data_IF_672620572497
#
_entry.id   IF_672620572497
#
_cell.length_a   1.000
_cell.length_b   1.000
_cell.length_c   1.000
_cell.angle_alpha   90.00
_cell.angle_beta   90.00
_cell.angle_gamma   90.00
#
_symmetry.space_group_name_H-M   'P 1'
#
loop_
_entity.id
_entity.type
_entity.pdbx_description
1 polymer ?
#
# COMPACT_ATOMS: atom_id res chain seq x y z
N UNK A 1 17.44 14.97 -1.14
CA UNK A 1 15.26 15.09 -1.16
C UNK A 1 14.93 15.41 -2.12
N UNK A 2 13.76 15.14 -2.80
CA UNK A 2 13.09 15.25 -3.60
C UNK A 2 12.01 16.17 -3.06
N UNK A 3 11.11 17.01 -4.07
CA UNK A 3 10.12 17.43 -3.87
C UNK A 3 8.97 16.76 -3.31
N UNK A 4 9.01 15.22 -3.46
CA UNK A 4 7.83 14.68 -2.31
C UNK A 4 8.42 14.82 -1.47
N UNK A 5 9.26 14.48 -0.63
CA UNK A 5 9.72 14.51 0.68
C UNK A 5 9.77 16.12 1.10
N UNK A 6 9.99 17.09 0.50
CA UNK A 6 10.18 18.03 1.30
C UNK A 6 8.78 18.52 1.31
N UNK A 7 7.18 18.20 0.55
CA UNK A 7 6.02 18.52 0.75
C UNK A 7 5.80 17.51 2.15
N UNK A 8 6.22 16.48 2.29
CA UNK A 8 5.86 15.13 3.49
C UNK A 8 6.57 15.88 4.86
N UNK A 9 7.61 16.26 4.87
CA UNK A 9 8.18 17.17 5.99
C UNK A 9 7.96 18.47 6.15
N UNK A 10 7.09 19.48 5.14
CA UNK A 10 6.23 20.28 5.51
C UNK A 10 4.77 20.16 6.22
N UNK A 11 4.67 19.06 5.59
CA UNK A 11 3.20 18.78 6.36
C UNK A 11 3.33 18.30 7.83
N UNK A 12 4.38 17.25 8.14
CA UNK A 12 4.47 17.49 9.50
C UNK A 12 5.06 18.20 10.58
N UNK A 13 5.61 19.42 9.87
CA UNK A 13 5.99 20.54 10.53
C UNK A 13 4.95 21.06 11.52
N UNK A 14 3.43 20.73 10.40
CA UNK A 14 2.31 21.24 10.76
C UNK A 14 2.11 20.87 12.16
N UNK A 15 2.33 19.57 11.98
CA UNK A 15 1.72 18.52 13.19
C UNK A 15 2.04 18.77 14.52
N UNK A 16 3.65 19.71 14.50
CA UNK A 16 4.47 19.73 15.67
C UNK A 16 3.77 20.30 16.83
N UNK A 17 3.73 19.60 18.16
CA UNK A 17 3.30 20.65 19.26
C UNK A 17 2.02 19.08 19.42
N UNK A 18 1.41 18.29 18.58
CA UNK A 18 0.24 17.97 18.91
C UNK A 18 0.64 16.51 19.99
N UNK A 19 -0.14 16.22 20.58
CA UNK A 19 -0.31 15.21 21.90
C UNK A 19 -1.02 13.74 21.77
N UNK A 20 -1.10 12.84 22.16
CA UNK A 20 -2.13 12.20 22.63
C UNK A 20 -3.29 13.04 23.43
N UNK A 21 -4.51 12.26 23.50
CA UNK A 21 -5.33 12.52 24.40
C UNK A 21 -5.61 11.36 25.26
N UNK A 22 -6.75 11.78 26.70
CA UNK A 22 -6.72 11.45 27.81
C UNK A 22 -6.81 9.73 27.08
N UNK A 23 -6.28 8.87 27.57
CA UNK A 23 -6.92 7.23 27.16
C UNK A 23 -5.76 6.63 25.92
N UNK A 24 -4.75 7.95 25.73
CA UNK A 24 -3.65 7.43 24.56
C UNK A 24 -3.98 7.90 23.20
N UNK A 25 -5.68 8.16 22.74
CA UNK A 25 -6.55 8.64 21.85
C UNK A 25 -5.51 9.32 20.60
N UNK A 26 -5.37 8.85 19.52
CA UNK A 26 -4.72 9.94 19.15
C UNK A 26 -5.45 10.24 17.20
N UNK A 27 -5.69 11.18 16.81
CA UNK A 27 -6.05 10.96 15.16
C UNK A 27 -5.12 10.26 14.12
N UNK A 28 -4.06 10.19 14.73
CA UNK A 28 -3.49 9.17 13.57
C UNK A 28 -3.69 7.72 14.06
N UNK A 29 -3.71 7.19 15.24
CA UNK A 29 -4.18 6.28 15.42
C UNK A 29 -5.35 5.74 15.10
N UNK A 30 -6.61 6.29 15.01
CA UNK A 30 -7.74 6.51 14.92
C UNK A 30 -7.87 6.09 13.06
N UNK A 31 -7.37 7.04 12.67
CA UNK A 31 -6.89 7.28 11.28
C UNK A 31 -6.31 5.95 10.60
N UNK A 32 -5.89 4.85 11.20
CA UNK A 32 -5.05 3.85 11.37
C UNK A 32 -6.06 2.71 10.87
N UNK A 33 -7.15 2.64 12.40
CA UNK A 33 -7.78 2.12 12.57
C UNK A 33 -9.03 1.69 11.36
N UNK A 34 -9.11 3.23 11.12
CA UNK A 34 -10.34 3.16 10.07
C UNK A 34 -9.96 2.74 8.56
N UNK A 35 -8.64 2.78 8.38
CA UNK A 35 -8.66 3.41 6.79
C UNK A 35 -7.35 1.85 6.63
N UNK A 36 -6.70 1.74 7.57
CA UNK A 36 -5.71 0.42 7.02
C UNK A 36 -6.12 -0.79 7.51
N UNK A 37 -6.41 -1.23 9.06
CA UNK A 37 -6.48 -2.26 9.73
C UNK A 37 -7.80 -2.55 9.82
N UNK A 38 -8.75 -1.75 10.08
CA UNK A 38 -10.34 -2.11 10.09
C UNK A 38 -10.52 -2.20 11.54
N UNK A 39 -9.83 -2.05 12.76
CA UNK A 39 -9.39 -2.40 14.16
C UNK A 39 -9.62 -1.08 15.04
N UNK A 40 -10.34 -0.85 16.21
CA UNK A 40 -10.25 0.38 16.51
C UNK A 40 -9.57 0.54 17.38
N UNK A 41 -8.98 -0.83 17.73
CA UNK A 41 -7.89 -0.61 19.39
C UNK A 41 -6.16 -0.01 18.63
N UNK A 42 -6.29 0.39 17.34
CA UNK A 42 -5.03 0.81 16.94
C UNK A 42 -5.80 2.83 17.23
N UNK A 43 -6.67 3.03 17.69
CA UNK A 43 -6.81 4.47 18.44
C UNK A 43 -6.39 4.99 19.11
N UNK A 44 -5.93 3.82 20.34
CA UNK A 44 -4.81 4.35 21.63
C UNK A 44 -3.99 3.61 21.62
N UNK A 45 -3.01 3.35 20.17
CA UNK A 45 -1.59 2.49 20.44
C UNK A 45 -0.21 3.37 20.25
N UNK A 46 0.43 3.20 20.28
CA UNK A 46 2.00 3.53 19.90
C UNK A 46 2.11 4.34 18.99
N UNK A 47 2.27 5.77 18.31
CA UNK A 47 1.75 6.08 16.96
C UNK A 47 2.78 7.12 15.91
N UNK A 48 4.00 6.37 16.50
CA UNK A 48 5.09 7.08 15.75
C UNK A 48 5.35 6.73 14.48
N UNK A 49 4.99 5.46 13.72
CA UNK A 49 4.46 5.34 12.77
C UNK A 49 3.13 5.70 11.98
N UNK A 50 2.63 5.55 13.03
CA UNK A 50 1.48 5.64 12.53
C UNK A 50 1.14 7.18 11.67
N UNK A 51 1.81 8.22 12.53
CA UNK A 51 1.98 9.31 12.56
C UNK A 51 2.67 9.61 10.98
N UNK A 52 3.39 8.94 10.25
CA UNK A 52 4.47 9.03 8.68
C UNK A 52 3.63 8.43 8.41
N UNK A 53 2.91 7.25 8.23
CA UNK A 53 2.46 6.67 7.40
C UNK A 53 0.79 7.53 7.09
N UNK A 54 0.37 8.09 8.11
CA UNK A 54 -0.95 9.79 7.89
C UNK A 54 -0.69 10.48 7.53
N UNK A 55 0.54 11.06 7.74
CA UNK A 55 1.32 12.16 6.38
C UNK A 55 1.28 11.69 4.98
N UNK A 56 2.39 10.61 5.15
CA UNK A 56 2.11 10.16 3.87
C UNK A 56 0.80 9.26 2.65
N UNK A 57 0.33 8.98 3.27
CA UNK A 57 -1.41 8.77 2.72
C UNK A 57 -2.00 10.32 2.62
N UNK A 58 -1.84 11.22 3.30
CA UNK A 58 -2.50 12.74 3.19
C UNK A 58 -1.76 13.46 1.79
N UNK A 59 -0.83 12.57 1.34
CA UNK A 59 0.12 13.02 0.17
C UNK A 59 -0.23 12.31 -1.22
N UNK A 60 -0.97 11.22 -1.09
CA UNK A 60 -1.18 9.89 -1.33
C UNK A 60 0.21 9.08 -2.00
N UNK A 61 1.19 8.96 -1.13
CA UNK A 61 2.29 8.64 -0.86
C UNK A 61 2.37 7.17 -0.46
N UNK A 62 1.55 6.54 0.36
CA UNK A 62 1.29 5.22 0.67
C UNK A 62 2.20 3.71 0.37
N UNK A 63 2.08 4.26 -1.05
CA UNK A 63 2.37 2.53 -2.36
C UNK A 63 3.92 2.72 -2.07
N UNK A 64 4.89 4.20 -1.88
CA UNK A 64 6.28 4.11 -1.93
C UNK A 64 6.66 4.16 -0.62
N UNK A 65 6.04 5.13 0.09
CA UNK A 65 6.23 5.15 1.56
C UNK A 65 5.83 4.17 2.12
N UNK A 66 4.79 2.96 1.97
CA UNK A 66 4.25 2.25 3.12
C UNK A 66 3.28 2.90 4.15
N UNK A 67 2.62 2.01 5.23
CA UNK A 67 1.62 2.17 5.91
C UNK A 67 1.64 1.38 7.42
N UNK A 68 1.98 1.74 8.20
CA UNK A 68 2.51 0.94 8.99
C UNK A 68 2.27 1.40 10.41
N UNK A 69 2.14 0.76 11.32
CA UNK A 69 1.67 0.99 12.80
C UNK A 69 3.20 0.26 13.74
N UNK A 70 3.27 -0.80 13.08
CA UNK A 70 4.60 -1.55 13.78
C UNK A 70 6.32 -1.65 13.36
N UNK A 71 7.03 -0.82 14.02
CA UNK A 71 8.40 -0.34 13.14
C UNK A 71 9.48 -1.45 12.66
N UNK A 72 9.20 -2.56 13.26
CA UNK A 72 10.38 -3.66 12.54
C UNK A 72 9.09 -3.71 11.21
N UNK A 73 8.42 -4.20 11.08
CA UNK A 73 7.84 -4.59 9.84
C UNK A 73 7.91 -3.61 8.76
N UNK A 74 7.96 -2.28 9.33
CA UNK A 74 8.49 -1.24 7.88
C UNK A 74 9.61 -1.36 7.85
N UNK A 75 10.59 -1.65 8.49
CA UNK A 75 12.20 -1.62 8.25
C UNK A 75 12.13 -2.98 7.24
N UNK A 76 11.67 -3.95 7.42
CA UNK A 76 11.64 -4.93 6.77
C UNK A 76 11.37 -4.78 5.46
N UNK A 77 9.88 -3.78 5.32
CA UNK A 77 9.76 -4.00 4.13
C UNK A 77 10.07 -2.83 3.43
N UNK A 78 11.13 -1.94 4.00
CA UNK A 78 12.13 -1.38 3.28
C UNK A 78 13.04 -2.46 2.76
N UNK A 79 13.62 -3.60 3.89
CA UNK A 79 14.61 -4.10 3.21
C UNK A 79 14.51 -5.10 2.14
N UNK A 80 13.11 -5.21 1.81
CA UNK A 80 12.41 -5.99 0.77
C UNK A 80 12.10 -5.11 -0.42
N UNK A 81 12.05 -4.04 -0.51
CA UNK A 81 12.25 -2.90 -1.61
C UNK A 81 13.31 -2.75 -2.05
N UNK A 82 14.55 -3.38 -1.07
CA UNK A 82 15.73 -2.83 -1.52
C UNK A 82 16.06 -1.90 -1.83
N UNK A 83 15.68 -1.06 0.07
CA UNK A 83 15.65 0.46 0.05
C UNK A 83 16.20 0.68 1.34
N UNK A 84 16.54 -0.33 1.79
CA UNK A 84 17.07 0.03 3.67
C UNK A 84 18.53 0.52 3.13
N UNK A 85 19.21 1.04 4.76
CA UNK A 85 20.84 1.16 4.56
C UNK A 85 21.42 1.88 5.74
N UNK A 86 22.24 2.29 5.77
CA UNK A 86 23.20 2.91 6.90
C UNK A 86 23.06 4.20 6.97
N UNK A 87 23.27 4.95 5.86
CA UNK A 87 23.57 6.39 5.48
C UNK A 87 22.35 7.22 5.70
N UNK A 88 22.90 8.20 6.72
CA UNK A 88 21.19 9.36 6.77
C UNK A 88 21.07 10.00 5.64
N UNK A 89 19.93 10.47 5.00
CA UNK A 89 19.83 11.45 4.26
C UNK A 89 18.48 12.06 4.49
N UNK A 90 18.20 13.43 4.20
CA UNK A 90 17.11 13.88 4.15
C UNK A 90 16.11 13.28 3.45
N UNK A 91 14.83 13.05 3.87
CA UNK A 91 14.02 12.29 3.85
C UNK A 91 13.97 11.10 4.27
N UNK A 92 15.29 10.09 4.87
CA UNK A 92 15.13 8.85 5.12
C UNK A 92 14.25 8.85 6.71
N UNK A 93 13.65 7.60 6.77
CA UNK A 93 13.20 7.33 7.89
C UNK A 93 13.91 6.84 8.57
N UNK A 94 14.59 7.25 9.82
CA UNK A 94 15.18 6.48 10.75
C UNK A 94 14.93 5.53 11.83
N UNK A 95 15.35 4.42 11.75
CA UNK A 95 14.53 3.45 12.85
C UNK A 95 15.98 3.04 13.89
N UNK A 96 15.49 3.26 15.13
CA UNK A 96 15.94 2.97 16.44
C UNK A 96 15.32 2.05 17.44
N UNK A 97 16.39 1.44 17.96
CA UNK A 97 16.43 0.21 18.70
C UNK A 97 17.09 0.70 20.60
N UNK A 98 16.51 1.22 21.36
CA UNK A 98 16.87 1.92 22.26
C UNK A 98 17.53 0.39 23.32
N UNK A 99 17.68 -0.35 23.15
CA UNK A 99 18.26 -1.48 24.03
C UNK A 99 19.76 -1.73 23.34
N UNK A 100 19.31 -1.69 22.34
CA UNK A 100 20.91 -1.54 21.68
C UNK A 100 21.47 -2.58 20.57
N UNK A 101 20.64 -3.57 20.51
CA UNK A 101 20.87 -4.73 19.91
C UNK A 101 20.97 -4.88 18.77
N UNK A 102 20.59 -3.29 17.93
CA UNK A 102 21.02 -3.31 16.62
C UNK A 102 20.42 -3.96 15.48
N UNK A 103 19.67 -4.95 15.98
CA UNK A 103 18.57 -5.82 15.28
C UNK A 103 17.32 -5.31 15.03
N UNK A 104 16.72 -5.43 13.86
CA UNK A 104 14.92 -5.25 13.14
C UNK A 104 14.41 -5.77 14.24
N UNK A 105 14.24 -6.70 14.25
CA UNK A 105 13.47 -6.90 15.36
C UNK A 105 12.96 -6.17 17.00
N UNK A 106 14.36 -5.90 17.22
CA UNK A 106 14.73 -4.68 18.13
C UNK A 106 14.28 -3.48 17.98
N UNK A 107 14.09 -3.16 16.79
CA UNK A 107 12.95 -1.34 16.72
C UNK A 107 11.84 -1.43 17.48
N UNK A 108 11.83 -0.10 18.25
CA UNK A 108 11.49 0.66 19.10
C UNK A 108 10.63 1.44 18.68
N UNK A 109 10.98 2.71 18.06
CA UNK A 109 11.06 4.17 17.33
C UNK A 109 11.16 4.26 15.40
N UNK A 110 10.72 4.80 15.17
CA UNK A 110 10.93 5.41 13.91
C UNK A 110 10.45 6.78 13.91
N UNK A 111 11.45 7.90 12.84
CA UNK A 111 11.32 9.19 12.80
C UNK A 111 11.33 9.50 11.29
N UNK A 112 11.39 10.78 10.89
CA UNK A 112 12.07 11.19 9.42
C UNK A 112 13.17 12.62 9.63
N UNK A 113 14.31 11.45 9.16
CA UNK A 113 15.18 13.18 8.93
C UNK A 113 14.86 13.88 8.23
N UNK A 114 15.40 15.52 9.08
CA UNK A 114 14.91 16.81 8.39
C UNK A 114 16.21 17.39 7.84
N UNK A 115 17.17 17.07 8.38
CA UNK A 115 18.98 17.78 8.07
C UNK A 115 19.75 16.41 8.73
N UNK A 116 20.83 16.57 8.26
CA UNK A 116 22.27 16.02 8.71
C UNK A 116 23.40 16.60 8.63
N UNK A 117 23.99 16.65 9.78
CA UNK A 117 25.14 17.35 10.15
C UNK A 117 26.11 16.90 10.93
N UNK A 118 27.22 16.44 10.20
CA UNK A 118 28.14 15.51 10.64
C UNK A 118 27.30 14.31 11.43
N UNK A 119 27.88 13.86 12.19
CA UNK A 119 26.82 12.79 13.13
C UNK A 119 26.02 12.69 13.54
N UNK A 120 25.63 13.95 13.46
CA UNK A 120 24.02 14.38 14.23
C UNK A 120 23.07 14.11 13.23
N UNK A 121 22.08 13.45 13.45
CA UNK A 121 20.64 14.19 12.55
C UNK A 121 19.62 15.28 12.95
N UNK A 122 18.98 15.44 12.28
CA UNK A 122 17.71 16.24 12.88
C UNK A 122 16.55 15.40 12.40
N UNK A 123 15.47 15.32 13.17
CA UNK A 123 14.48 14.91 13.11
C UNK A 123 12.99 15.38 13.03
N UNK A 124 12.18 14.69 12.70
CA UNK A 124 10.54 14.88 12.73
C UNK A 124 10.15 13.47 13.27
N UNK A 125 9.90 13.57 14.69
CA UNK A 125 8.96 11.86 15.26
C UNK A 125 7.63 11.97 15.82
N UNK A 126 6.96 11.22 16.04
CA UNK A 126 5.64 11.22 16.78
C UNK A 126 6.11 10.21 17.48
N UNK A 127 5.28 10.03 18.71
CA UNK A 127 4.97 9.65 20.04
C UNK A 127 6.31 9.19 20.92
N UNK A 128 7.17 11.16 20.80
CA UNK A 128 8.08 11.01 21.39
C UNK A 128 8.02 11.95 22.64
N UNK A 129 8.96 12.01 23.78
CA UNK A 129 8.98 12.89 24.84
C UNK A 129 7.46 13.08 26.06
N UNK A 130 7.28 12.20 26.14
CA UNK A 130 6.01 12.15 27.02
C UNK A 130 4.57 12.09 25.58
N UNK A 131 4.53 11.41 24.42
CA UNK A 131 3.55 11.06 23.57
C UNK A 131 3.31 12.60 22.37
N UNK A 132 4.63 13.03 22.33
CA UNK A 132 4.27 14.32 21.21
C UNK A 132 4.79 13.96 19.78
N UNK A 133 4.47 14.70 19.11
CA UNK A 133 4.75 14.98 17.69
C UNK A 133 6.34 16.11 17.89
N UNK A 134 7.27 16.03 17.68
CA UNK A 134 8.59 17.23 18.13
C UNK A 134 9.80 16.62 16.64
N UNK A 135 10.39 18.23 16.82
CA UNK A 135 11.80 17.64 16.16
C UNK A 135 12.71 17.24 17.25
N UNK A 136 13.65 16.95 17.02
CA UNK A 136 14.48 16.16 17.55
C UNK A 136 16.03 16.20 17.06
N UNK A 137 16.84 16.12 17.85
CA UNK A 137 18.04 16.66 17.81
C UNK A 137 19.14 15.16 17.86
N UNK A 138 19.65 14.04 17.40
CA UNK A 138 19.90 12.69 17.73
C UNK A 138 21.46 12.57 17.13
N UNK A 139 22.69 12.10 18.11
CA UNK A 139 23.40 11.07 17.74
C UNK A 139 22.85 9.88 16.92
N UNK A 140 23.46 9.21 16.02
CA UNK A 140 23.36 7.71 16.33
C UNK A 140 23.55 6.38 16.16
N UNK A 141 24.06 7.09 17.56
CA UNK A 141 24.17 5.65 18.71
C UNK A 141 23.40 4.71 18.53
N UNK A 142 22.16 4.56 18.53
CA UNK A 142 20.58 3.82 18.59
C UNK A 142 20.27 3.17 17.50
N UNK A 143 20.81 4.01 16.15
CA UNK A 143 20.43 4.04 15.27
C UNK A 143 20.30 2.50 14.51
N UNK A 144 19.69 1.71 14.24
CA UNK A 144 18.97 0.65 13.92
C UNK A 144 20.00 0.50 12.17
N UNK A 145 19.42 1.58 11.27
CA UNK A 145 19.12 1.94 10.03
C UNK A 145 18.14 2.79 9.53
N UNK A 146 18.32 3.28 7.92
CA UNK A 146 17.47 4.36 7.06
C UNK A 146 16.52 3.04 6.32
N UNK A 147 15.01 3.81 5.99
CA UNK A 147 14.61 3.16 4.64
C UNK A 147 14.42 4.58 4.33
N UNK A 148 14.70 4.11 2.82
CA UNK A 148 14.79 5.36 1.41
C UNK A 148 12.99 5.42 0.97
N UNK A 149 12.04 6.18 1.24
CA UNK A 149 11.04 6.07 0.68
C UNK A 149 10.99 6.71 -0.92
N UNK A 150 12.02 7.16 -1.72
CA UNK A 150 12.31 8.05 -2.58
C UNK A 150 13.18 6.70 -4.03
N UNK A 151 13.99 5.85 -2.85
CA UNK A 151 14.37 4.91 -3.60
C UNK A 151 13.82 3.76 -4.15
N UNK A 152 12.24 3.24 -3.44
CA UNK A 152 11.20 2.65 -3.71
C UNK A 152 10.59 3.53 -4.73
N UNK A 153 10.00 5.15 -4.64
CA UNK A 153 9.09 5.54 -5.76
C UNK A 153 9.97 5.37 -6.92
N UNK A 154 11.09 5.87 -7.26
CA UNK A 154 12.25 5.75 -8.30
C UNK A 154 11.90 4.45 -9.51
N UNK A 155 11.99 3.36 -8.22
CA UNK A 155 11.91 1.73 -8.71
C UNK A 155 10.59 1.70 -9.44
N UNK A 156 9.66 2.45 -8.37
CA UNK A 156 8.11 2.02 -9.17
C UNK A 156 7.91 2.93 -10.21
N UNK A 157 8.11 3.89 -10.06
CA UNK A 157 8.51 4.61 -11.69
C UNK A 157 8.38 4.04 -12.93
N UNK A 158 9.86 3.35 -12.64
CA UNK A 158 10.92 2.93 -13.76
C UNK A 158 10.28 1.99 -14.49
N UNK A 159 9.35 0.64 -13.45
CA UNK A 159 8.80 -0.02 -13.60
C UNK A 159 7.46 -0.14 -14.02
N UNK A 160 6.74 1.36 -13.91
CA UNK A 160 5.42 1.57 -14.24
C UNK A 160 5.89 2.16 -16.00
N UNK A 161 6.66 2.48 -16.17
CA UNK A 161 6.79 3.61 -17.24
C UNK A 161 7.57 2.11 -18.35
N UNK A 162 8.53 1.04 -18.01
CA UNK A 162 8.78 0.02 -19.04
C UNK A 162 7.47 -0.95 -18.88
N UNK A 163 6.48 -1.01 -18.41
CA UNK A 163 5.30 -1.90 -18.43
C UNK A 163 4.42 -1.11 -19.42
N UNK A 164 4.42 0.34 -19.17
CA UNK A 164 3.57 1.14 -20.45
C UNK A 164 4.03 1.24 -21.59
N UNK A 165 5.14 1.50 -21.97
CA UNK A 165 5.98 0.94 -23.11
C UNK A 165 5.93 -0.55 -23.96
N UNK A 166 6.19 -1.60 -23.10
CA UNK A 166 6.11 -2.87 -23.34
C UNK A 166 4.32 -3.24 -24.05
N UNK A 167 3.65 -2.72 -23.05
CA UNK A 167 2.16 -2.60 -23.51
C UNK A 167 1.30 -1.53 -25.15
N UNK A 168 2.28 -0.48 -25.21
CA UNK A 168 2.55 0.12 -26.39
C UNK A 168 3.07 -0.57 -27.55
N UNK A 169 4.05 -1.15 -27.20
CA UNK A 169 4.61 -2.77 -27.96
C UNK A 169 4.15 -3.40 -28.73
N UNK A 170 2.90 -3.59 -27.66
CA UNK A 170 1.74 -4.65 -27.72
C UNK A 170 0.52 -4.21 -28.71
N UNK A 171 0.24 -3.40 -29.33
CA UNK A 171 -0.70 -3.44 -29.98
C UNK A 171 -1.08 -4.15 -31.10
N UNK A 172 -2.67 -4.46 -31.78
CA UNK A 172 -2.83 -5.88 -31.42
C UNK A 172 -2.94 -6.47 -32.89
N UNK A 173 -2.66 -8.08 -32.69
CA UNK A 173 -3.06 -8.89 -33.78
C UNK A 173 -4.60 -8.87 -33.73
N UNK A 174 -5.35 -7.87 -34.01
CA UNK A 174 -6.73 -7.76 -34.43
C UNK A 174 -6.82 -7.05 -35.82
N UNK A 175 -5.99 -8.11 -36.87
CA UNK A 175 -6.59 -8.34 -38.31
C UNK A 175 -5.76 -9.23 -38.86
N UNK A 176 -5.79 -10.77 -39.34
CA UNK A 176 -7.21 -10.61 -40.32
C UNK A 176 -7.70 -12.39 -40.09
N UNK A 177 -8.85 -11.68 -39.73
CA UNK A 177 -9.57 -13.03 -40.28
C UNK A 177 -10.71 -12.55 -41.12
N UNK A 178 -10.34 -12.76 -42.40
CA UNK A 178 -10.82 -12.48 -43.71
C UNK A 178 -12.06 -13.52 -43.69
N UNK A 179 -13.32 -13.06 -43.88
CA UNK A 179 -14.74 -13.46 -44.03
C UNK A 179 -14.49 -14.06 -45.29
N UNK A 180 -14.56 -15.33 -45.61
CA UNK A 180 -14.89 -16.37 -46.55
C UNK A 180 -16.21 -16.43 -46.99
N UNK A 181 -16.64 -16.67 -48.18
CA UNK A 181 -18.54 -16.06 -48.33
C UNK A 181 -19.33 -17.50 -48.28
N UNK A 182 -20.24 -17.34 -47.77
CA UNK A 182 -21.66 -18.08 -47.61
C UNK A 182 -21.75 -18.99 -48.53
N UNK A 183 -21.99 -20.46 -48.60
CA UNK A 183 -22.11 -21.77 -49.26
C UNK A 183 -23.33 -22.13 -49.08
N UNK A 184 -24.93 -21.90 -49.59
CA UNK A 184 -25.63 -22.39 -49.88
C UNK A 184 -26.17 -24.00 -50.13
N UNK A 185 -27.31 -24.40 -49.35
CA UNK A 185 -27.81 -25.69 -49.80
C UNK A 185 -28.83 -26.38 -48.80
N UNK A 186 -30.06 -25.84 -48.68
CA UNK A 186 -31.12 -26.03 -49.04
C UNK A 186 -31.99 -27.16 -48.53
N UNK A 187 -32.95 -27.17 -48.23
CA UNK A 187 -33.90 -27.40 -47.25
C UNK A 187 -34.71 -29.11 -47.09
N UNK A 188 -34.96 -29.47 -45.90
CA UNK A 188 -35.85 -30.51 -45.68
C UNK A 188 -37.23 -30.12 -45.08
N UNK A 189 -38.24 -30.31 -45.49
CA UNK A 189 -39.82 -29.81 -45.30
C UNK A 189 -40.18 -30.00 -43.63
N UNK A 190 -41.25 -29.60 -43.46
CA UNK A 190 -43.02 -29.80 -43.21
C UNK A 190 -42.92 -28.88 -42.18
N UNK A 191 -44.24 -28.42 -42.45
CA UNK A 191 -45.43 -27.77 -41.62
C UNK A 191 -46.10 -26.38 -41.46
N UNK A 192 -47.14 -26.09 -41.94
CA UNK A 192 -48.07 -24.86 -42.24
C UNK A 192 -48.38 -24.57 -41.02
N UNK A 193 -47.84 -22.72 -41.29
CA UNK A 193 -48.77 -21.45 -41.06
C UNK A 193 -49.12 -21.39 -39.88
N UNK A 194 -49.03 -20.65 -38.47
CA UNK A 194 -50.04 -18.66 -38.36
C UNK A 194 -49.66 -18.08 -37.62
N UNK A 195 -49.31 -17.28 -37.93
CA UNK A 195 -49.38 -15.29 -37.26
C UNK A 195 -48.89 -15.11 -36.27
N UNK A 196 -47.64 -14.22 -35.78
CA UNK A 196 -47.44 -13.42 -34.80
C UNK A 196 -46.37 -12.41 -34.91
N UNK A 197 -46.46 -11.58 -35.37
CA UNK A 197 -45.60 -10.09 -35.06
C UNK A 197 -44.97 -10.62 -33.86
N UNK A 198 -43.60 -10.25 -33.06
CA UNK A 198 -42.98 -10.00 -32.33
C UNK A 198 -41.63 -9.33 -32.47
N UNK A 199 -41.45 -7.94 -31.22
CA UNK A 199 -40.35 -7.30 -31.65
C UNK A 199 -39.15 -7.53 -30.84
N UNK A 200 -37.70 -7.41 -31.13
CA UNK A 200 -36.57 -8.10 -30.29
C UNK A 200 -36.30 -7.49 -29.49
N UNK A 201 -36.31 -8.45 -28.32
CA UNK A 201 -36.18 -8.50 -26.94
C UNK A 201 -34.83 -8.49 -26.42
N UNK A 202 -34.59 -7.76 -25.78
CA UNK A 202 -33.42 -8.29 -24.23
C UNK A 202 -32.53 -8.84 -24.30
N UNK A 203 -31.31 -9.52 -25.35
CA UNK A 203 -30.35 -10.95 -25.58
C UNK A 203 -29.28 -9.61 -25.08
N UNK A 204 -28.50 -8.78 -25.29
CA UNK A 204 -27.71 -7.74 -25.45
C UNK A 204 -26.51 -7.49 -23.94
N UNK A 205 -27.39 -7.48 -22.75
CA UNK A 205 -26.71 -7.32 -22.08
C UNK A 205 -26.27 -8.36 -20.91
N UNK A 206 -26.82 -9.66 -21.39
CA UNK A 206 -26.96 -11.18 -20.42
C UNK A 206 -25.40 -11.43 -20.54
N UNK A 207 -24.31 -11.35 -21.37
CA UNK A 207 -22.92 -12.56 -21.88
C UNK A 207 -21.83 -11.34 -20.93
N UNK A 208 -21.70 -10.28 -20.77
CA UNK A 208 -20.85 -9.61 -20.22
C UNK A 208 -21.35 -9.40 -18.33
N UNK A 209 -22.25 -9.50 -18.33
CA UNK A 209 -23.00 -10.01 -16.75
C UNK A 209 -22.65 -11.38 -16.15
N UNK A 210 -22.73 -12.22 -17.15
CA UNK A 210 -22.13 -13.91 -16.56
C UNK A 210 -20.67 -13.59 -16.61
N UNK A 211 -20.02 -13.55 -17.47
CA UNK A 211 -18.52 -12.93 -17.42
C UNK A 211 -17.73 -12.58 -15.85
N UNK A 212 -18.52 -11.59 -15.67
CA UNK A 212 -18.46 -11.10 -14.58
C UNK A 212 -18.54 -11.86 -13.29
N UNK A 213 -19.68 -12.56 -13.63
CA UNK A 213 -19.93 -13.66 -12.08
C UNK A 213 -18.50 -14.46 -12.17
N UNK A 214 -18.57 -15.04 -13.42
CA UNK A 214 -17.51 -16.26 -13.45
C UNK A 214 -15.96 -15.80 -13.21
N UNK A 215 -15.52 -14.47 -13.23
CA UNK A 215 -14.94 -14.08 -12.57
C UNK A 215 -14.68 -13.58 -10.82
N UNK A 216 -15.52 -13.99 -10.29
CA UNK A 216 -16.01 -13.44 -9.27
C UNK A 216 -15.61 -14.85 -8.52
N UNK A 217 -16.42 -15.24 -9.09
CA UNK A 217 -16.72 -17.01 -8.30
C UNK A 217 -15.29 -17.31 -8.57
N UNK A 218 -13.92 -17.56 -9.38
CA UNK A 218 -12.94 -18.08 -9.96
C UNK A 218 -12.37 -17.22 -8.64
N UNK A 219 -12.12 -16.17 -8.73
CA UNK A 219 -11.37 -15.11 -7.48
C UNK A 219 -11.41 -15.71 -5.79
N UNK A 220 -13.12 -16.06 -5.83
CA UNK A 220 -13.67 -16.03 -4.50
C UNK A 220 -13.23 -17.92 -3.91
N UNK A 221 -12.86 -18.94 -4.65
CA UNK A 221 -12.21 -20.04 -5.05
C UNK A 221 -10.84 -20.53 -4.67
N UNK A 222 -9.97 -19.19 -5.22
CA UNK A 222 -8.68 -18.57 -5.26
C UNK A 222 -8.02 -18.74 -3.88
N UNK A 223 -8.82 -17.42 -3.57
CA UNK A 223 -8.68 -17.06 -2.15
C UNK A 223 -9.17 -17.95 -1.25
N UNK A 224 -10.06 -19.14 -1.27
CA UNK A 224 -10.52 -20.18 -0.01
C UNK A 224 -9.44 -21.33 -0.33
N UNK A 225 -8.80 -21.16 -1.35
CA UNK A 225 -7.83 -22.31 -1.07
C UNK A 225 -5.96 -22.27 -1.24
N UNK A 226 -5.81 -20.53 -0.89
CA UNK A 226 -4.90 -19.99 -0.44
C UNK A 226 -4.89 -19.52 1.49
N UNK A 227 -5.99 -19.61 1.97
CA UNK A 227 -6.57 -19.34 3.53
C UNK A 227 -5.97 -20.80 3.83
N UNK A 228 -5.06 -21.75 4.05
CA UNK A 228 -5.27 -22.86 4.94
C UNK A 228 -5.88 -22.78 6.12
N UNK A 229 -6.04 -24.22 6.96
CA UNK A 229 -7.43 -24.11 7.92
C UNK A 229 -6.81 -22.89 9.16
N UNK A 230 -7.37 -22.85 9.40
CA UNK A 230 -7.27 -21.92 10.73
C UNK A 230 -6.39 -22.93 12.04
N UNK A 231 -5.22 -22.36 12.75
CA UNK A 231 -4.71 -23.66 13.67
C UNK A 231 -5.69 -22.68 14.95
N UNK A 232 -6.15 -24.02 15.54
CA UNK A 232 -6.55 -23.73 16.66
C UNK A 232 -5.54 -23.44 18.16
N UNK A 233 -4.89 -22.62 18.56
CA UNK A 233 -5.04 -22.28 20.19
C UNK A 233 -5.15 -23.31 20.88
N UNK A 234 -4.09 -23.49 21.66
CA UNK A 234 -4.43 -24.84 23.03
C UNK A 234 -5.08 -23.34 24.22
N UNK A 235 -5.96 -23.57 24.88
CA UNK A 235 -6.19 -23.06 25.80
C UNK A 235 -4.97 -23.24 27.21
N UNK A 236 -4.25 -22.41 27.70
CA UNK A 236 -3.42 -22.21 29.05
C UNK A 236 -4.68 -22.18 30.38
N UNK A 237 -4.41 -23.60 30.98
CA UNK A 237 -4.85 -23.42 32.96
C UNK A 237 -3.76 -22.35 33.34
#
# INVERSE_FOLDING_TARGET
>A
MSPEMRKLLDLLRTQIGYSEQAGGYTKYGDWYGKNVEFDSDYSAQPWCDMFLSWAAHRLGYQKWFGQFAFTPYHAEWFVEQGAWGTTPEPGALVFYDWSGSGAIDGIDHVGIVTSVDGDTIHTIEGNIDGQYAREKVRDQTYVVGYGYPDKVRVKQEAQAKALAGKAVALKPVAAEFSLAPAMTATPGTAGDLAGGREAPGAAALLVPLLIAILVLVACHKARRALAGPASARPRSE
#
